data_IF_899273971170
#
_entry.id   IF_899273971170
#
_cell.length_a   1.000
_cell.length_b   1.000
_cell.length_c   1.000
_cell.angle_alpha   90.00
_cell.angle_beta   90.00
_cell.angle_gamma   90.00
#
_symmetry.space_group_name_H-M   'P 1'
#
loop_
_entity.id
_entity.type
_entity.pdbx_description
1 polymer ?
#
# COMPACT_ATOMS: atom_id res chain seq x y z
N UNK A 1 -16.41 35.42 -32.81
CA UNK A 1 -15.93 34.16 -33.39
C UNK A 1 -14.79 33.91 -32.32
N UNK A 2 -14.65 33.59 -30.54
CA UNK A 2 -14.13 33.34 -30.01
C UNK A 2 -13.90 31.66 -29.96
N UNK A 3 -12.68 31.13 -30.48
CA UNK A 3 -12.26 29.72 -30.55
C UNK A 3 -11.58 29.37 -28.91
N UNK A 4 -13.05 28.28 -28.24
CA UNK A 4 -12.38 28.08 -26.91
C UNK A 4 -11.81 27.03 -27.35
N UNK A 5 -10.27 27.03 -26.96
CA UNK A 5 -9.08 26.06 -26.62
C UNK A 5 -10.09 25.43 -25.59
N UNK A 6 -10.66 23.97 -26.00
CA UNK A 6 -10.73 22.89 -24.81
C UNK A 6 -9.42 22.04 -24.46
N UNK A 7 -8.28 22.93 -23.64
CA UNK A 7 -7.21 21.65 -22.25
C UNK A 7 -8.26 20.59 -22.43
N UNK A 8 -7.24 18.99 -23.02
CA UNK A 8 -8.58 17.97 -22.60
C UNK A 8 -7.50 17.78 -21.54
N UNK A 9 -7.54 17.71 -20.33
CA UNK A 9 -7.43 17.31 -18.84
C UNK A 9 -7.37 15.85 -19.51
N UNK A 10 -6.17 15.04 -19.66
CA UNK A 10 -5.59 13.80 -19.11
C UNK A 10 -6.11 13.09 -18.08
N UNK A 11 -7.21 13.24 -17.48
CA UNK A 11 -8.04 12.54 -16.25
C UNK A 11 -7.36 11.24 -16.10
N UNK A 12 -7.04 10.84 -14.98
CA UNK A 12 -6.96 9.45 -14.43
C UNK A 12 -8.32 8.66 -14.67
N UNK A 13 -7.71 7.57 -15.76
CA UNK A 13 -9.10 6.50 -15.42
C UNK A 13 -9.18 5.94 -14.00
N UNK A 14 -10.54 6.61 -13.52
CA UNK A 14 -10.59 6.09 -12.12
C UNK A 14 -11.08 4.49 -12.69
N UNK A 15 -10.46 3.59 -12.27
CA UNK A 15 -11.02 2.26 -11.66
C UNK A 15 -12.51 2.32 -10.70
N UNK A 16 -13.82 2.30 -11.51
CA UNK A 16 -14.45 2.04 -10.53
C UNK A 16 -14.85 0.56 -10.13
N UNK A 17 -14.28 0.16 -8.72
CA UNK A 17 -14.57 -0.74 -8.58
C UNK A 17 -14.72 -1.08 -6.57
N UNK A 18 -15.89 -0.69 -6.66
CA UNK A 18 -16.27 -0.67 -5.04
C UNK A 18 -15.29 -0.65 -3.67
N UNK A 19 -14.97 0.21 -3.11
CA UNK A 19 -14.07 0.45 -2.19
C UNK A 19 -13.46 2.08 -2.32
N UNK A 20 -13.79 2.74 -1.08
CA UNK A 20 -13.07 4.36 -0.87
C UNK A 20 -11.65 3.68 -1.00
N UNK A 21 -10.90 4.13 -2.24
CA UNK A 21 -9.17 4.01 -2.01
C UNK A 21 -9.19 4.52 -1.07
N UNK A 22 -8.24 4.48 -0.18
CA UNK A 22 -7.89 4.79 1.37
C UNK A 22 -6.65 5.59 0.27
N UNK A 23 -6.72 6.63 1.02
CA UNK A 23 -5.20 7.96 0.15
C UNK A 23 -4.61 7.63 0.93
N UNK A 24 -2.92 7.60 0.42
CA UNK A 24 -1.84 7.39 0.99
C UNK A 24 -1.57 8.21 1.93
N UNK A 25 -2.07 9.85 2.14
CA UNK A 25 -1.87 10.24 3.58
C UNK A 25 -2.85 10.04 4.61
N UNK A 26 -4.23 9.60 4.23
CA UNK A 26 -4.91 9.03 5.18
C UNK A 26 -4.56 7.29 5.91
N UNK A 27 -4.05 7.08 4.99
CA UNK A 27 -2.94 5.24 5.47
C UNK A 27 -2.01 5.50 6.36
N UNK A 28 -1.02 6.81 5.94
CA UNK A 28 0.29 7.76 6.90
C UNK A 28 -0.24 7.44 7.91
N UNK A 29 -1.48 8.91 8.26
CA UNK A 29 -2.22 9.29 9.68
C UNK A 29 -2.24 8.11 10.28
N UNK A 30 -3.14 7.08 9.56
CA UNK A 30 -3.56 6.16 10.38
C UNK A 30 -2.51 5.07 10.97
N UNK A 31 -1.40 4.85 10.36
CA UNK A 31 -0.57 3.72 10.94
C UNK A 31 0.56 4.80 11.83
N UNK A 32 0.54 5.90 12.00
CA UNK A 32 1.41 6.73 12.77
C UNK A 32 0.55 7.65 14.17
N UNK A 33 -0.68 7.36 14.02
CA UNK A 33 -2.19 7.84 15.10
C UNK A 33 -1.20 8.12 16.46
N UNK A 34 -1.08 7.17 16.72
CA UNK A 34 -0.07 7.31 18.13
C UNK A 34 1.47 7.65 18.53
N UNK A 35 1.46 8.60 17.40
CA UNK A 35 3.10 9.34 17.50
C UNK A 35 2.65 10.69 17.29
N UNK A 36 3.68 11.23 18.12
CA UNK A 36 3.70 12.92 17.54
C UNK A 36 4.21 13.38 16.40
N UNK A 37 4.29 12.44 15.33
CA UNK A 37 4.40 12.55 13.78
C UNK A 37 3.96 13.44 13.02
N UNK A 38 4.29 14.56 12.39
CA UNK A 38 3.19 15.42 11.74
C UNK A 38 3.20 14.30 10.16
N UNK A 39 1.94 14.34 9.64
CA UNK A 39 1.85 14.01 8.10
C UNK A 39 1.21 15.10 7.34
N UNK A 40 1.97 15.38 6.27
CA UNK A 40 1.25 17.07 5.45
C UNK A 40 1.83 16.54 4.09
N UNK A 41 0.28 17.36 3.41
CA UNK A 41 0.21 17.00 2.00
C UNK A 41 1.06 17.96 1.32
N UNK A 42 1.90 17.94 0.33
CA UNK A 42 2.19 19.29 -0.84
C UNK A 42 0.76 19.84 -1.75
N UNK A 43 0.72 21.10 -2.05
CA UNK A 43 0.02 21.25 -2.82
C UNK A 43 0.00 20.94 -4.01
N UNK A 44 -0.81 20.69 -4.30
CA UNK A 44 -0.68 20.07 -6.27
C UNK A 44 0.13 21.34 -6.98
N UNK A 45 1.19 21.16 -7.50
CA UNK A 45 2.12 21.38 -8.61
C UNK A 45 3.04 22.40 -7.92
N UNK A 46 3.04 22.03 -6.15
CA UNK A 46 4.33 22.65 -5.87
C UNK A 46 5.36 21.55 -5.87
N UNK A 47 6.61 21.82 -5.92
CA UNK A 47 7.89 21.14 -5.55
C UNK A 47 7.81 20.20 -4.09
N UNK A 48 7.68 18.86 -4.41
CA UNK A 48 7.84 18.42 -3.04
C UNK A 48 6.90 16.77 -3.17
N UNK A 49 7.30 16.15 -3.43
CA UNK A 49 6.86 14.81 -3.31
C UNK A 49 4.99 15.28 -3.26
N UNK A 50 4.10 13.66 -2.93
CA UNK A 50 2.76 14.05 -2.62
C UNK A 50 2.89 14.11 -0.70
N UNK A 51 3.18 13.38 0.11
CA UNK A 51 3.38 13.38 1.38
C UNK A 51 4.69 13.24 2.33
N UNK A 52 4.78 14.53 2.81
CA UNK A 52 5.90 14.53 4.05
C UNK A 52 5.56 13.93 5.35
N UNK A 53 6.24 13.09 6.18
CA UNK A 53 6.11 12.67 7.55
C UNK A 53 7.38 13.58 7.99
N UNK A 54 7.51 13.86 9.38
CA UNK A 54 8.57 14.50 10.09
C UNK A 54 8.33 13.40 11.41
N UNK A 55 9.03 12.83 11.21
CA UNK A 55 9.44 12.22 12.82
C UNK A 55 9.66 12.79 13.82
N UNK A 56 8.96 13.06 15.35
CA UNK A 56 9.13 13.61 15.95
C UNK A 56 9.35 12.85 17.42
N UNK A 57 10.57 13.13 17.75
CA UNK A 57 10.89 12.69 19.40
C UNK A 57 11.00 13.55 20.23
N UNK A 58 10.65 13.61 21.24
CA UNK A 58 11.03 15.01 22.32
C UNK A 58 11.00 15.68 21.65
N UNK A 59 10.05 16.55 21.39
CA UNK A 59 9.39 17.23 20.92
C UNK A 59 10.20 18.57 19.35
N UNK A 60 11.11 17.47 18.89
CA UNK A 60 12.01 17.86 17.91
C UNK A 60 11.84 16.72 16.60
N UNK A 61 12.02 17.54 15.46
CA UNK A 61 12.13 16.65 14.41
C UNK A 61 13.28 15.88 14.05
N UNK A 62 13.25 14.84 14.26
CA UNK A 62 14.63 13.70 14.07
C UNK A 62 14.49 13.09 13.15
N UNK A 63 13.49 13.21 12.13
CA UNK A 63 13.56 12.79 10.44
C UNK A 63 12.51 13.28 9.61
N UNK A 64 12.39 13.72 8.39
CA UNK A 64 12.12 13.91 7.33
C UNK A 64 11.62 12.12 6.10
N UNK A 65 10.79 12.13 6.18
CA UNK A 65 10.39 11.12 4.72
C UNK A 65 9.13 11.30 4.26
N UNK A 66 9.78 11.36 2.85
CA UNK A 66 9.16 11.99 1.37
C UNK A 66 8.23 11.29 0.79
N UNK A 67 7.74 10.85 0.51
CA UNK A 67 6.27 9.66 -0.14
C UNK A 67 6.33 10.09 -1.38
N UNK A 68 5.92 9.90 -2.26
CA UNK A 68 6.06 10.26 -4.07
C UNK A 68 4.52 8.92 -4.09
N UNK A 69 3.88 8.82 -4.87
CA UNK A 69 2.89 7.96 -5.19
C UNK A 69 2.80 7.62 -6.85
N UNK A 70 3.36 6.40 -7.08
CA UNK A 70 3.15 6.63 -8.82
C UNK A 70 1.51 5.51 -8.88
N UNK A 71 0.59 6.07 -9.48
CA UNK A 71 -0.08 4.89 -9.81
C UNK A 71 -0.57 4.66 -11.55
N UNK A 72 0.79 4.54 -12.45
CA UNK A 72 1.10 4.18 -13.58
C UNK A 72 1.67 2.85 -14.29
N UNK A 73 1.30 2.49 -15.23
CA UNK A 73 1.37 1.32 -15.95
C UNK A 73 2.82 1.05 -16.33
N UNK A 74 3.58 1.87 -16.25
CA UNK A 74 4.94 2.01 -16.73
C UNK A 74 5.88 2.71 -15.50
N UNK A 75 7.35 2.01 -15.55
CA UNK A 75 8.40 2.87 -14.73
C UNK A 75 8.89 3.83 -15.68
N UNK A 76 9.16 4.95 -14.72
CA UNK A 76 10.26 6.18 -14.70
C UNK A 76 11.70 6.24 -14.33
N UNK A 77 12.32 6.01 -14.90
CA UNK A 77 13.66 6.75 -14.20
C UNK A 77 13.82 7.78 -13.79
N UNK A 78 13.09 8.30 -14.01
CA UNK A 78 13.15 10.14 -13.76
C UNK A 78 12.32 10.43 -12.66
N UNK A 79 11.59 9.39 -12.19
CA UNK A 79 11.43 9.71 -10.64
C UNK A 79 12.53 9.64 -9.72
N UNK A 80 13.16 9.04 -10.21
CA UNK A 80 14.31 8.49 -8.86
C UNK A 80 15.15 10.41 -9.01
N UNK A 81 15.21 10.80 -10.04
CA UNK A 81 16.00 12.15 -9.57
C UNK A 81 14.86 13.34 -9.48
N UNK A 82 13.34 13.28 -10.03
CA UNK A 82 13.06 14.05 -9.47
C UNK A 82 12.61 14.20 -7.97
N UNK A 83 12.75 13.09 -7.04
CA UNK A 83 12.51 12.75 -5.64
C UNK A 83 13.28 13.30 -5.03
N UNK A 84 14.67 13.22 -5.52
CA UNK A 84 15.88 13.64 -5.34
C UNK A 84 16.18 15.04 -5.01
N UNK A 85 15.42 15.79 -6.10
CA UNK A 85 15.96 17.04 -5.94
C UNK A 85 14.14 17.60 -5.01
N UNK A 86 12.73 17.31 -5.21
CA UNK A 86 11.90 17.03 -4.06
C UNK A 86 12.41 17.07 -2.98
N UNK A 87 13.75 16.18 -2.39
CA UNK A 87 14.19 15.79 -1.42
C UNK A 87 15.10 17.21 -0.53
N UNK A 88 16.04 17.18 -2.00
CA UNK A 88 17.04 18.29 -1.42
C UNK A 88 15.99 19.58 -1.19
N UNK A 89 14.57 20.02 -1.89
CA UNK A 89 13.76 20.99 -1.33
C UNK A 89 13.50 21.26 -0.01
N UNK A 90 12.66 19.95 0.65
CA UNK A 90 11.89 19.53 1.55
C UNK A 90 13.00 19.40 2.84
N UNK A 91 14.19 19.18 2.48
CA UNK A 91 15.21 18.91 3.29
C UNK A 91 14.72 17.34 3.81
N UNK A 92 14.65 16.63 2.86
CA UNK A 92 14.40 15.37 3.58
C UNK A 92 15.15 14.25 3.75
N UNK A 93 15.46 13.28 4.97
CA UNK A 93 16.14 12.35 4.70
C UNK A 93 16.08 11.25 3.91
N UNK A 94 15.11 10.96 3.70
CA UNK A 94 14.37 9.98 3.21
C UNK A 94 13.25 9.80 1.88
N UNK A 95 13.60 9.31 0.48
CA UNK A 95 11.92 9.01 0.01
C UNK A 95 11.95 8.22 -0.68
N UNK A 96 10.50 7.41 -0.72
CA UNK A 96 9.50 6.81 -0.85
C UNK A 96 8.92 6.87 -2.18
N UNK A 97 9.27 5.97 -3.20
CA UNK A 97 8.17 5.68 -4.22
C UNK A 97 7.55 4.68 -3.99
N UNK A 98 6.56 4.86 -4.16
CA UNK A 98 4.97 3.82 -3.96
C UNK A 98 4.56 3.75 -5.01
N UNK A 99 4.62 2.67 -6.04
CA UNK A 99 4.35 2.44 -7.29
C UNK A 99 3.98 0.89 -7.65
N UNK A 100 2.66 1.05 -8.78
CA UNK A 100 2.23 -0.16 -9.33
C UNK A 100 3.49 -0.98 -10.31
N UNK A 101 4.33 0.01 -10.97
CA UNK A 101 5.22 0.17 -12.36
C UNK A 101 6.93 -0.13 -11.67
N UNK A 102 7.51 -1.06 -11.61
CA UNK A 102 8.55 -1.38 -11.08
C UNK A 102 10.15 -1.64 -11.56
N UNK A 103 10.69 -1.04 -12.01
CA UNK A 103 12.50 -1.27 -12.62
C UNK A 103 12.69 -2.39 -13.01
N UNK A 104 12.71 -2.83 -14.88
CA UNK A 104 12.77 -3.94 -14.93
C UNK A 104 13.77 -5.11 -13.94
N UNK A 105 14.61 -4.38 -13.29
CA UNK A 105 15.77 -5.05 -13.00
C UNK A 105 15.18 -5.56 -11.17
N UNK A 106 14.17 -5.44 -10.63
CA UNK A 106 13.17 -5.19 -9.56
C UNK A 106 12.96 -6.45 -9.13
N UNK A 107 14.01 -7.03 -8.17
CA UNK A 107 13.26 -8.43 -7.86
C UNK A 107 12.04 -9.05 -7.39
N UNK A 108 11.56 -10.24 -8.32
CA UNK A 108 10.26 -10.88 -7.85
C UNK A 108 10.29 -10.83 -6.24
N UNK A 109 10.28 -11.10 -5.16
CA UNK A 109 10.52 -11.54 -3.95
C UNK A 109 10.44 -10.32 -2.88
N UNK A 110 11.24 -9.25 -3.87
CA UNK A 110 11.94 -8.25 -2.90
C UNK A 110 10.49 -7.40 -2.91
N UNK A 111 10.43 -7.09 -1.55
CA UNK A 111 8.61 -6.18 -0.95
C UNK A 111 9.13 -4.57 -1.40
N UNK A 112 10.49 -4.14 -1.34
CA UNK A 112 10.91 -2.52 -2.12
C UNK A 112 12.14 -3.19 -2.58
N UNK A 113 13.10 -2.12 -2.77
CA UNK A 113 14.55 -1.32 -3.35
C UNK A 113 15.20 -0.43 -2.50
N UNK A 114 16.09 -0.24 -2.50
CA UNK A 114 16.86 1.33 -2.03
C UNK A 114 17.65 1.27 -3.22
N UNK A 115 18.26 2.53 -3.41
CA UNK A 115 19.41 3.80 -4.09
C UNK A 115 19.42 4.43 -3.22
N UNK A 116 20.56 4.28 -2.96
CA UNK A 116 21.06 4.97 -1.25
C UNK A 116 19.72 5.41 -0.47
N UNK A 117 19.35 6.78 -0.39
CA UNK A 117 18.32 7.12 0.87
C UNK A 117 16.62 6.68 0.56
N UNK A 118 16.65 6.49 -1.25
CA UNK A 118 15.43 6.62 -1.98
C UNK A 118 15.20 5.10 -1.88
N UNK A 119 13.89 4.77 -1.79
CA UNK A 119 12.90 3.44 -1.44
C UNK A 119 11.82 3.26 -2.56
N UNK A 120 11.83 2.22 -3.35
CA UNK A 120 10.65 1.81 -4.56
C UNK A 120 10.17 0.58 -3.52
N UNK A 121 8.75 1.25 -3.31
CA UNK A 121 7.81 0.40 -2.77
C UNK A 121 7.32 -0.37 -3.79
N UNK A 122 6.60 -1.68 -3.75
CA UNK A 122 5.87 -2.33 -4.59
C UNK A 122 4.03 -1.30 -3.66
N UNK A 123 3.69 -1.56 -5.06
CA UNK A 123 1.85 -0.78 -4.80
C UNK A 123 1.11 -1.68 -3.65
N UNK A 124 1.50 -1.76 -2.66
CA UNK A 124 0.72 -2.40 -1.77
C UNK A 124 1.19 -1.83 -0.01
N UNK A 125 0.05 -1.98 0.34
CA UNK A 125 0.30 -0.65 1.60
C UNK A 125 0.46 -1.49 2.72
N UNK A 126 0.37 -3.09 3.08
CA UNK A 126 1.23 -4.02 3.91
C UNK A 126 2.31 -3.61 3.96
N UNK A 127 3.31 -3.74 3.12
CA UNK A 127 4.61 -3.56 2.59
C UNK A 127 4.59 -1.82 2.87
N UNK A 128 3.91 -1.16 2.46
CA UNK A 128 4.56 0.35 2.64
C UNK A 128 4.39 0.41 4.15
N UNK A 129 3.86 -0.17 5.01
CA UNK A 129 3.57 0.08 6.40
C UNK A 129 4.92 -0.62 7.03
N UNK A 130 4.97 -1.62 6.69
CA UNK A 130 6.62 -2.13 7.15
C UNK A 130 7.71 -1.59 7.14
N UNK A 131 7.60 -0.61 5.77
CA UNK A 131 9.20 0.51 5.43
C UNK A 131 8.89 1.32 5.91
N UNK A 132 7.37 2.56 6.28
CA UNK A 132 7.75 3.55 6.63
C UNK A 132 7.77 3.19 8.46
N UNK A 133 7.40 1.99 8.89
CA UNK A 133 8.03 1.96 10.63
C UNK A 133 9.11 1.35 11.00
N UNK A 134 9.93 0.70 9.63
CA UNK A 134 11.20 0.65 9.97
C UNK A 134 12.09 1.86 9.67
N UNK A 135 11.72 2.40 8.51
CA UNK A 135 12.43 4.05 8.64
C UNK A 135 12.48 4.62 9.90
N UNK A 136 11.15 5.13 10.40
CA UNK A 136 10.99 5.87 11.64
C UNK A 136 11.64 5.09 12.85
N UNK A 137 11.60 3.69 13.08
CA UNK A 137 12.39 3.02 14.13
C UNK A 137 13.61 3.49 13.89
N UNK A 138 14.86 3.10 13.42
CA UNK A 138 15.92 3.28 12.80
C UNK A 138 16.38 4.43 13.21
N UNK A 139 15.33 5.82 12.22
CA UNK A 139 15.87 6.68 12.45
C UNK A 139 15.79 7.57 14.13
N UNK A 140 14.68 6.98 14.71
CA UNK A 140 14.66 7.18 16.29
C UNK A 140 15.94 6.24 17.18
N UNK A 141 15.99 4.96 16.87
CA UNK A 141 17.48 4.62 17.47
C UNK A 141 18.51 5.30 17.23
N UNK A 142 18.85 5.90 15.95
CA UNK A 142 20.01 6.99 15.22
C UNK A 142 19.65 8.19 16.41
N UNK A 143 18.80 8.63 16.50
CA UNK A 143 18.37 9.86 17.22
C UNK A 143 19.10 9.61 18.66
N UNK A 144 18.67 8.27 19.34
CA UNK A 144 18.73 7.77 20.88
C UNK A 144 20.73 7.78 21.00
N UNK A 145 21.07 7.38 20.01
CA UNK A 145 22.46 7.14 20.09
C UNK A 145 23.44 8.47 19.52
N UNK A 146 22.89 8.88 19.25
CA UNK A 146 23.41 10.34 18.44
C UNK A 146 24.73 11.03 19.25
N UNK A 147 24.43 11.16 20.92
CA UNK A 147 25.68 11.09 21.92
C UNK A 147 26.23 10.25 22.73
N UNK A 148 26.06 8.92 21.70
CA UNK A 148 26.84 8.08 22.03
C UNK A 148 28.12 7.77 21.15
N UNK A 149 29.36 7.65 21.94
CA UNK A 149 30.34 7.24 21.14
C UNK A 149 30.07 6.28 19.91
N UNK A 150 31.34 6.48 19.05
CA UNK A 150 31.49 5.89 17.51
C UNK A 150 31.41 4.62 17.53
N UNK A 151 31.28 3.98 18.95
CA UNK A 151 31.54 2.77 19.24
C UNK A 151 29.92 1.97 19.31
N UNK A 152 28.99 2.85 19.75
CA UNK A 152 27.64 2.44 20.14
C UNK A 152 26.77 2.91 18.43
N UNK A 153 27.21 3.55 17.74
CA UNK A 153 26.75 3.89 16.33
C UNK A 153 27.21 2.23 15.79
N UNK A 154 28.65 1.82 15.14
CA UNK A 154 29.09 1.06 15.16
C UNK A 154 28.09 -0.62 15.75
N UNK A 155 27.90 -0.41 17.14
CA UNK A 155 27.66 -1.82 17.34
C UNK A 155 25.88 -1.74 17.24
N UNK A 156 25.35 -0.40 16.91
CA UNK A 156 23.91 -0.19 16.05
C UNK A 156 23.77 -0.74 15.18
N UNK A 157 25.15 -0.92 14.12
CA UNK A 157 24.82 -0.47 12.87
C UNK A 157 25.02 -2.24 12.87
N UNK A 158 25.98 -2.52 13.77
CA UNK A 158 26.32 -4.01 13.87
C UNK A 158 24.71 -5.54 13.92
N UNK A 159 24.27 -4.58 15.19
CA UNK A 159 23.37 -5.31 15.05
C UNK A 159 21.98 -5.28 14.16
N UNK A 160 21.96 -4.64 13.00
CA UNK A 160 21.01 -3.87 12.21
C UNK A 160 21.39 -5.03 11.21
N UNK A 161 22.64 -5.29 11.03
CA UNK A 161 23.42 -5.94 9.80
C UNK A 161 23.38 -7.72 10.15
N UNK A 162 23.22 -8.08 11.65
CA UNK A 162 23.10 -9.29 12.81
C UNK A 162 22.16 -10.12 11.50
N UNK A 163 22.80 -11.06 10.87
CA UNK A 163 21.79 -11.85 10.23
C UNK A 163 20.48 -12.75 10.87
N UNK A 164 21.24 -13.05 12.44
CA UNK A 164 19.64 -13.81 13.32
C UNK A 164 18.70 -12.12 13.07
N UNK A 165 19.22 -10.96 13.09
CA UNK A 165 17.38 -10.04 13.02
C UNK A 165 17.16 -9.83 11.70
N UNK A 166 18.34 -10.05 10.40
CA UNK A 166 17.69 -9.88 9.23
C UNK A 166 17.08 -11.27 8.79
N UNK A 167 16.96 -12.26 9.42
CA UNK A 167 16.24 -13.81 9.40
C UNK A 167 15.06 -13.23 10.41
N UNK A 168 15.11 -13.13 11.36
CA UNK A 168 13.37 -12.46 11.90
C UNK A 168 12.70 -11.46 11.40
N UNK A 169 13.28 -10.75 10.58
CA UNK A 169 12.55 -9.25 9.91
C UNK A 169 12.17 -10.05 8.73
N UNK A 170 12.58 -11.33 7.78
CA UNK A 170 12.65 -11.81 6.87
C UNK A 170 11.41 -13.01 7.10
N UNK A 171 11.66 -13.70 8.02
CA UNK A 171 10.70 -14.50 8.57
C UNK A 171 9.80 -14.04 9.02
N UNK A 172 9.18 -12.40 9.75
CA UNK A 172 7.39 -12.37 9.93
C UNK A 172 7.53 -11.66 8.61
N UNK A 173 7.95 -11.29 7.27
CA UNK A 173 7.65 -10.98 6.25
C UNK A 173 6.87 -12.48 5.39
N UNK A 174 7.80 -13.11 5.61
CA UNK A 174 7.37 -14.35 4.92
C UNK A 174 6.28 -15.08 5.84
N UNK A 175 5.63 -14.71 7.19
CA UNK A 175 4.38 -15.11 7.56
C UNK A 175 3.29 -14.39 6.80
N UNK A 176 4.13 -12.93 6.72
CA UNK A 176 2.57 -11.96 6.75
C UNK A 176 2.05 -12.46 4.92
N UNK A 177 3.08 -12.87 4.32
CA UNK A 177 2.71 -13.35 3.02
C UNK A 177 2.09 -14.46 2.94
N UNK A 178 2.39 -15.45 3.58
CA UNK A 178 1.59 -16.89 4.03
C UNK A 178 0.00 -16.46 4.15
N UNK A 179 0.02 -15.68 5.38
CA UNK A 179 -1.28 -15.30 5.60
C UNK A 179 -2.29 -14.86 4.78
N UNK A 180 -1.52 -13.46 4.09
CA UNK A 180 -2.42 -12.87 2.93
C UNK A 180 -2.64 -13.89 1.68
N UNK A 181 -1.78 -14.67 1.45
CA UNK A 181 -2.10 -16.16 0.36
C UNK A 181 -3.15 -17.04 1.07
N UNK A 182 -2.99 -16.95 2.34
CA UNK A 182 -4.91 -17.73 2.92
C UNK A 182 -5.80 -16.68 2.76
N UNK A 183 -5.67 -15.39 3.27
CA UNK A 183 -6.86 -14.45 3.18
C UNK A 183 -7.73 -14.69 2.07
N UNK A 184 -6.65 -14.68 0.73
CA UNK A 184 -7.02 -14.62 -0.49
C UNK A 184 -7.96 -16.12 -0.76
N UNK A 185 -7.04 -16.81 -0.97
CA UNK A 185 -8.27 -18.11 -1.18
C UNK A 185 -8.94 -18.21 -0.20
N UNK A 186 -8.90 -17.80 1.11
CA UNK A 186 -10.93 -17.36 1.43
C UNK A 186 -11.44 -16.60 0.94
N UNK A 187 -11.28 -15.37 0.51
CA UNK A 187 -11.86 -14.90 -0.35
C UNK A 187 -12.47 -15.46 -1.85
N UNK A 188 -12.06 -16.18 -2.44
CA UNK A 188 -11.93 -16.82 -3.61
C UNK A 188 -13.11 -17.92 -3.20
N UNK A 189 -12.78 -18.37 -2.13
CA UNK A 189 -14.10 -19.54 -1.92
C UNK A 189 -15.46 -18.80 -1.56
N UNK A 190 -15.01 -17.65 -1.02
CA UNK A 190 -16.29 -16.86 -0.50
C UNK A 190 -17.34 -16.50 -1.72
N UNK A 191 -16.40 -15.37 -2.80
CA UNK A 191 -17.25 -15.42 -3.91
C UNK A 191 -17.89 -16.64 -4.24
N UNK A 192 -17.25 -18.00 -4.70
CA UNK A 192 -17.90 -18.94 -5.54
C UNK A 192 -18.86 -19.74 -4.43
N UNK A 193 -19.38 -19.73 -3.30
CA UNK A 193 -20.44 -19.76 -2.17
C UNK A 193 -21.44 -19.05 -2.90
N UNK A 194 -20.94 -17.43 -2.43
CA UNK A 194 -21.90 -16.35 -3.22
C UNK A 194 -22.78 -16.67 -4.75
N UNK A 195 -21.85 -17.04 -5.75
CA UNK A 195 -22.36 -17.92 -7.24
C UNK A 195 -23.30 -18.63 -7.20
N UNK A 196 -22.57 -20.30 -5.91
CA UNK A 196 -23.54 -21.00 -6.01
C UNK A 196 -25.24 -21.07 -5.49
N UNK A 197 -24.91 -19.92 -4.08
CA UNK A 197 -26.38 -19.25 -3.62
C UNK A 197 -27.09 -18.66 -4.89
N UNK A 198 -25.97 -17.82 -5.46
CA UNK A 198 -27.41 -16.98 -6.43
C UNK A 198 -27.57 -17.88 -7.84
N UNK A 199 -27.19 -19.01 -8.06
CA UNK A 199 -27.42 -20.24 -8.83
C UNK A 199 -28.10 -20.91 -8.43
N UNK A 200 -28.76 -20.80 -6.94
CA UNK A 200 -29.58 -21.93 -6.44
C UNK A 200 -31.11 -21.28 -5.77
N UNK A 201 -30.55 -19.73 -5.86
CA UNK A 201 -31.99 -19.02 -5.91
C UNK A 201 -32.60 -18.71 -7.43
N UNK A 202 -32.25 -18.55 -8.04
CA UNK A 202 -32.39 -18.45 -9.51
C UNK A 202 -33.31 -20.10 -9.71
N UNK A 203 -33.14 -21.26 -9.45
CA UNK A 203 -33.68 -22.72 -9.53
C UNK A 203 -34.31 -23.00 -8.42
N UNK A 204 -34.97 -21.91 -7.61
CA UNK A 204 -35.63 -21.99 -6.85
C UNK A 204 -36.71 -21.13 -7.39
N UNK A 205 -36.70 -19.83 -8.08
CA UNK A 205 -37.40 -18.89 -8.73
C UNK A 205 -37.85 -19.81 -10.46
N UNK A 206 -37.76 -20.43 -10.46
CA UNK A 206 -38.03 -21.58 -11.82
C UNK A 206 -38.68 -22.32 -11.46
N UNK A 207 -38.80 -22.62 -10.04
CA UNK A 207 -39.65 -23.95 -9.63
C UNK A 207 -40.69 -23.33 -9.42
N UNK A 208 -40.73 -22.34 -8.12
CA UNK A 208 -41.76 -21.30 -7.90
C UNK A 208 -42.62 -20.67 -9.28
N UNK A 209 -42.27 -20.84 -10.28
CA UNK A 209 -42.84 -20.52 -11.51
C UNK A 209 -43.68 -21.56 -12.54
N UNK A 210 -42.66 -22.81 -12.24
CA UNK A 210 -43.70 -23.96 -12.33
C UNK A 210 -44.43 -24.55 -11.84
N UNK A 211 -44.24 -24.40 -9.83
CA UNK A 211 -45.68 -24.64 -9.48
C UNK A 211 -46.68 -23.89 -9.57
N UNK A 212 -46.84 -22.62 -10.02
CA UNK A 212 -47.85 -21.80 -10.54
C UNK A 212 -48.59 -21.41 -11.59
N UNK A 213 -47.64 -22.43 -12.91
CA UNK A 213 -48.05 -22.94 -14.09
C UNK A 213 -48.99 -24.21 -13.70
N UNK A 214 -48.60 -25.10 -13.15
CA UNK A 214 -49.33 -26.35 -12.97
C UNK A 214 -50.61 -26.28 -11.83
N UNK A 215 -50.04 -25.47 -10.88
CA UNK A 215 -51.32 -25.37 -9.49
C UNK A 215 -50.44 -26.48 -8.35
N UNK A 216 -50.61 -26.02 -7.49
CA UNK A 216 -50.10 -26.80 -6.08
C UNK A 216 -50.03 -28.26 -6.30
N UNK A 217 -50.94 -28.91 -6.32
CA UNK A 217 -51.86 -30.48 -5.95
C UNK A 217 -51.02 -31.13 -7.62
N UNK A 218 -51.41 -30.50 -9.00
CA UNK A 218 -50.70 -31.35 -9.68
C UNK A 218 -49.19 -31.32 -9.85
N UNK A 219 -48.28 -30.43 -9.24
CA UNK A 219 -47.18 -30.50 -8.86
C UNK A 219 -46.74 -31.09 -7.82
N UNK A 220 -47.61 -31.88 -6.64
CA UNK A 220 -47.08 -32.88 -5.90
C UNK A 220 -47.30 -34.19 -6.23
N UNK A 221 -48.09 -33.88 -7.14
CA UNK A 221 -48.64 -35.70 -7.87
C UNK A 221 -47.44 -35.82 -8.94
N UNK A 222 -46.97 -35.01 -9.86
CA UNK A 222 -45.63 -35.40 -11.02
C UNK A 222 -44.41 -35.52 -9.66
N UNK A 223 -44.21 -35.02 -8.72
CA UNK A 223 -42.87 -35.21 -7.64
C UNK A 223 -42.75 -36.13 -6.79
N UNK A 224 -44.58 -36.98 -6.50
CA UNK A 224 -44.29 -38.39 -5.79
C UNK A 224 -44.78 -39.46 -6.95
N UNK A 225 -44.57 -39.46 -7.94
CA UNK A 225 -44.35 -40.39 -9.48
C UNK A 225 -42.61 -40.73 -9.76
#
# INVERSE_FOLDING_TARGET
>A
MQTLNQTVNQGTTVDQGSGAEISLGDFLKKIFKDKDDKITSFAKGAAGGDWLQEVIENNHTICKILYERKNTKSWSNEWIKKLQDDMKESKSNIGVIFTRATPKNFPKDAPWVHKGNIFICKYDFPTLRNLATTQRWAHVLIDKHKESSKENILSAIDFLENPTIKNIIMQKINISEKQRKKLKLTLQNLEDVIELNESMDESLEELFKEINKIGISEFLDKWNN
#
